data_IF_334776776933
#
_entry.id   IF_334776776933
#
_cell.length_a   1.000
_cell.length_b   1.000
_cell.length_c   1.000
_cell.angle_alpha   90.00
_cell.angle_beta   90.00
_cell.angle_gamma   90.00
#
_symmetry.space_group_name_H-M   'P 1'
#
loop_
_entity.id
_entity.type
_entity.pdbx_description
1 polymer ?
#
# COMPACT_ATOMS: atom_id res chain seq x y z
N UNK A 1 6.37 12.91 2.06
CA UNK A 1 7.10 12.65 1.21
C UNK A 1 7.31 11.51 0.67
N UNK A 2 7.63 11.00 0.20
CA UNK A 2 7.68 9.03 0.36
C UNK A 2 9.10 8.88 -0.62
N UNK A 3 9.23 7.72 -0.25
CA UNK A 3 11.17 6.82 -0.78
C UNK A 3 10.31 5.70 -0.63
N UNK A 4 11.26 5.40 -2.24
CA UNK A 4 10.19 4.11 -2.71
C UNK A 4 11.90 3.35 -3.44
N UNK A 5 12.22 1.75 -2.83
CA UNK A 5 13.64 1.57 -3.74
C UNK A 5 13.04 -0.08 -3.95
N UNK A 6 13.55 -0.32 -4.96
CA UNK A 6 12.98 -2.02 -5.13
C UNK A 6 13.83 -3.05 -4.68
N UNK A 7 14.17 -3.89 -3.91
CA UNK A 7 14.92 -5.07 -3.24
C UNK A 7 14.76 -6.10 -4.06
N UNK A 8 16.06 -6.42 -5.25
CA UNK A 8 16.52 -7.27 -6.23
C UNK A 8 16.23 -8.69 -4.89
N UNK A 9 17.15 -8.91 -3.92
CA UNK A 9 16.97 -9.64 -3.39
C UNK A 9 16.22 -10.44 -2.93
N UNK A 10 15.21 -9.83 -2.48
CA UNK A 10 13.65 -9.88 -2.08
C UNK A 10 12.66 -9.82 -3.01
N UNK A 11 12.92 -9.48 -4.47
CA UNK A 11 11.94 -8.87 -5.40
C UNK A 11 10.77 -8.38 -4.85
N UNK A 12 10.82 -7.12 -4.28
CA UNK A 12 9.95 -6.52 -3.18
C UNK A 12 10.41 -5.32 -3.71
N UNK A 13 9.22 -4.39 -4.02
CA UNK A 13 9.06 -2.68 -3.75
C UNK A 13 9.10 -2.69 -1.74
N UNK A 14 9.83 -1.76 -1.71
CA UNK A 14 9.65 -0.89 -0.09
C UNK A 14 9.74 0.20 -0.34
N UNK A 15 8.88 1.14 0.56
CA UNK A 15 8.19 2.60 0.24
C UNK A 15 8.15 2.25 2.10
N UNK A 16 8.66 3.85 2.32
CA UNK A 16 8.47 5.00 3.55
C UNK A 16 7.85 6.37 2.92
N UNK A 17 6.79 6.26 3.99
CA UNK A 17 6.62 7.95 3.63
C UNK A 17 5.67 8.51 4.70
N UNK A 18 5.70 9.73 4.80
CA UNK A 18 5.15 10.64 5.75
C UNK A 18 3.80 11.34 5.17
N UNK A 19 2.61 11.54 5.65
CA UNK A 19 1.51 12.43 5.34
C UNK A 19 1.75 14.03 5.75
N UNK A 20 1.05 14.75 5.43
CA UNK A 20 0.72 16.11 6.29
C UNK A 20 0.44 16.03 7.21
N UNK A 21 -0.57 15.02 7.49
CA UNK A 21 -1.05 15.05 9.05
C UNK A 21 0.01 14.50 9.58
N UNK A 22 1.18 14.31 9.40
CA UNK A 22 2.36 13.62 10.92
C UNK A 22 2.21 11.82 10.71
N UNK A 23 1.24 10.99 10.23
CA UNK A 23 1.39 9.67 9.64
C UNK A 23 2.40 9.59 9.11
N UNK A 24 2.95 8.39 9.90
CA UNK A 24 4.23 7.73 9.17
C UNK A 24 3.69 5.79 8.44
N UNK A 25 4.21 5.63 7.56
CA UNK A 25 4.40 4.74 7.07
C UNK A 25 5.46 3.53 6.15
N UNK A 26 5.18 2.69 6.45
CA UNK A 26 6.23 1.75 6.35
C UNK A 26 5.48 0.82 4.66
N UNK A 27 5.65 0.73 3.73
CA UNK A 27 5.04 -0.30 3.01
C UNK A 27 6.03 -1.73 2.11
N UNK A 28 5.47 -2.61 2.17
CA UNK A 28 6.41 -3.72 1.12
C UNK A 28 4.87 -4.24 0.30
N UNK A 29 5.81 -3.96 -0.93
CA UNK A 29 4.92 -4.31 -1.90
C UNK A 29 5.79 -5.78 -2.31
N UNK A 30 4.97 -7.05 -2.61
CA UNK A 30 5.10 -8.20 -3.44
C UNK A 30 4.68 -9.16 -3.90
N UNK A 31 4.94 -10.07 -4.82
CA UNK A 31 4.12 -10.68 -5.39
C UNK A 31 4.26 -12.24 -5.16
N UNK A 32 2.55 -12.60 -5.10
CA UNK A 32 2.48 -13.86 -4.49
C UNK A 32 1.25 -14.54 -4.92
N UNK A 33 1.35 -16.05 -5.57
CA UNK A 33 0.51 -16.75 -6.44
C UNK A 33 0.13 -15.64 -7.55
N UNK A 34 0.85 -15.08 -8.29
CA UNK A 34 0.63 -14.47 -9.69
C UNK A 34 -0.09 -13.01 -9.53
N UNK A 35 -0.25 -12.24 -8.39
CA UNK A 35 -0.78 -11.16 -7.33
C UNK A 35 0.11 -10.50 -6.63
N UNK A 36 -0.02 -9.09 -7.15
CA UNK A 36 0.49 -8.31 -5.99
C UNK A 36 -0.51 -7.72 -4.98
N UNK A 37 0.75 -8.17 -3.70
CA UNK A 37 0.46 -7.93 -2.47
C UNK A 37 1.44 -6.64 -1.82
N UNK A 38 0.44 -6.29 -0.77
CA UNK A 38 0.60 -5.18 -0.52
C UNK A 38 0.81 -4.84 1.56
N UNK A 39 1.46 -4.93 1.69
CA UNK A 39 1.47 -5.15 3.31
C UNK A 39 2.16 -3.40 3.81
N UNK A 40 1.40 -2.87 5.01
CA UNK A 40 1.78 -1.26 5.72
C UNK A 40 1.65 -1.77 7.03
N UNK A 41 2.67 -1.46 7.90
CA UNK A 41 2.82 -0.30 8.66
C UNK A 41 3.21 0.73 9.11
N UNK A 42 2.74 1.17 9.98
CA UNK A 42 3.34 2.75 10.99
C UNK A 42 2.16 3.49 11.98
N UNK A 43 2.08 4.33 11.73
CA UNK A 43 1.49 5.01 12.94
C UNK A 43 0.66 6.44 12.94
N UNK A 44 -0.56 6.53 13.22
CA UNK A 44 -1.03 8.06 12.67
C UNK A 44 -0.33 8.64 13.57
N UNK A 45 -0.65 10.38 13.22
CA UNK A 45 -0.04 11.43 13.71
C UNK A 45 0.72 11.50 15.66
N UNK A 46 -0.69 10.53 16.67
CA UNK A 46 -1.40 10.41 17.73
C UNK A 46 -0.40 9.49 18.05
N UNK A 47 0.47 8.46 17.25
CA UNK A 47 1.16 7.58 17.99
C UNK A 47 0.17 6.33 17.75
N UNK A 48 -0.76 6.53 17.31
CA UNK A 48 -1.70 4.60 17.29
C UNK A 48 -1.37 3.90 16.59
N UNK A 49 -1.18 2.85 16.36
CA UNK A 49 -0.65 1.62 15.34
C UNK A 49 -1.28 1.85 14.28
N UNK A 50 -0.50 1.93 13.08
CA UNK A 50 -1.76 1.15 11.46
C UNK A 50 -1.05 -0.24 11.32
N UNK A 51 -2.52 -0.64 10.88
CA UNK A 51 -1.72 -2.20 9.92
C UNK A 51 -2.76 -2.42 9.13
N UNK A 52 -2.56 -2.14 7.27
CA UNK A 52 -2.87 -2.50 6.44
C UNK A 52 -2.48 -3.59 5.48
N UNK A 53 -3.23 -4.76 4.92
CA UNK A 53 -2.79 -5.47 3.70
C UNK A 53 -4.05 -5.39 2.59
N UNK A 54 -3.57 -5.65 1.70
CA UNK A 54 -4.09 -5.10 0.18
C UNK A 54 -3.66 -5.38 -1.07
N UNK A 55 -4.40 -6.62 -1.79
CA UNK A 55 -4.25 -6.72 -3.12
C UNK A 55 -4.75 -5.45 -4.00
N UNK A 56 -3.36 -5.51 -5.42
CA UNK A 56 -3.50 -5.09 -5.98
C UNK A 56 -3.89 -5.78 -7.78
N UNK A 57 -4.77 -5.55 -8.12
CA UNK A 57 -5.12 -5.74 -9.41
C UNK A 57 -4.81 -4.77 -10.44
N UNK A 58 -4.10 -5.30 -11.45
CA UNK A 58 -3.25 -4.61 -12.78
C UNK A 58 -4.11 -5.25 -13.93
N UNK A 59 -5.00 -4.85 -14.70
CA UNK A 59 -5.48 -4.57 -15.59
C UNK A 59 -5.19 -3.34 -17.01
N UNK A 60 -5.83 -3.51 -18.00
CA UNK A 60 -5.82 -2.87 -19.35
C UNK A 60 -4.30 -2.51 -19.92
N UNK A 61 -3.36 -3.76 -19.73
CA UNK A 61 -2.55 -3.39 -20.21
C UNK A 61 -1.28 -2.68 -19.11
N UNK A 62 -1.53 -2.59 -17.71
CA UNK A 62 -1.23 -1.62 -16.84
C UNK A 62 -1.90 0.09 -16.68
N UNK A 63 -2.66 -0.07 -17.34
CA UNK A 63 -3.15 0.96 -17.83
C UNK A 63 -4.16 1.31 -16.11
N UNK A 64 -5.04 0.52 -15.72
CA UNK A 64 -5.62 0.70 -14.74
C UNK A 64 -5.23 -0.72 -13.38
N UNK A 65 -4.94 0.42 -12.22
CA UNK A 65 -4.54 -0.10 -10.90
C UNK A 65 -6.00 -0.29 -9.46
N UNK A 66 -6.58 -1.55 -9.23
CA UNK A 66 -7.62 -1.85 -8.38
C UNK A 66 -6.46 -2.16 -7.29
N UNK A 67 -6.81 -1.30 -5.77
CA UNK A 67 -6.21 -1.75 -4.60
C UNK A 67 -7.26 -2.04 -3.47
N UNK A 68 -7.45 -3.27 -3.04
CA UNK A 68 -8.50 -3.52 -1.67
C UNK A 68 -7.71 -4.49 -0.88
N UNK A 69 -8.40 -3.83 0.42
CA UNK A 69 -7.07 -4.63 1.18
C UNK A 69 -8.13 -4.00 2.82
N UNK A 70 -7.89 -4.73 3.91
CA UNK A 70 -8.08 -4.24 5.19
C UNK A 70 -7.27 -3.05 5.72
N UNK A 71 -7.71 -2.56 6.48
CA UNK A 71 -6.95 -1.18 7.68
C UNK A 71 -7.40 -1.44 9.07
N UNK A 72 -6.06 -1.64 9.90
CA UNK A 72 -6.55 -1.63 11.28
C UNK A 72 -5.84 -0.01 11.74
N UNK A 73 -6.38 0.46 12.65
CA UNK A 73 -5.74 1.81 13.83
C UNK A 73 -6.11 0.75 14.89
N UNK A 74 -5.30 0.80 15.87
CA UNK A 74 -4.88 0.77 17.35
C UNK A 74 -5.92 -0.85 17.25
N UNK A 75 -5.24 -1.98 16.80
CA UNK A 75 -6.34 -3.24 16.80
C UNK A 75 -7.73 -2.88 16.11
N UNK A 76 -8.17 -1.65 15.56
CA UNK A 76 -9.67 -1.41 15.18
C UNK A 76 -9.63 -1.45 14.19
N UNK A 77 -10.85 -2.63 13.38
CA UNK A 77 -11.18 -2.37 12.11
C UNK A 77 -11.54 -1.16 11.40
N UNK A 78 -11.05 -0.52 10.20
CA UNK A 78 -11.65 0.72 9.63
C UNK A 78 -12.42 0.26 8.23
N UNK A 79 -12.91 1.32 8.01
CA UNK A 79 -13.81 0.96 6.35
C UNK A 79 -12.36 0.52 5.43
N UNK A 80 -12.63 -0.43 4.58
CA UNK A 80 -11.99 -1.06 3.52
C UNK A 80 -11.38 -0.51 2.41
N UNK A 81 -9.82 -0.50 2.01
CA UNK A 81 -9.20 -0.08 0.95
C UNK A 81 -10.28 -0.34 -0.06
N UNK A 82 -10.31 0.95 -1.33
CA UNK A 82 -11.00 0.50 -2.27
C UNK A 82 -10.37 1.91 -3.22
N UNK A 83 -9.38 1.76 -3.60
CA UNK A 83 -8.83 2.78 -4.60
C UNK A 83 -8.69 1.75 -5.77
N UNK A 84 -9.15 3.00 -6.84
CA UNK A 84 -8.83 2.93 -8.02
C UNK A 84 -7.92 3.69 -8.91
N UNK A 85 -6.99 3.36 -9.49
CA UNK A 85 -6.20 4.45 -10.35
C UNK A 85 -5.94 4.24 -11.81
N UNK A 86 -6.69 5.17 -12.56
CA UNK A 86 -6.73 5.10 -14.19
C UNK A 86 -5.80 6.28 -14.70
N UNK A 87 -4.77 5.52 -15.41
CA UNK A 87 -3.97 6.50 -16.87
C UNK A 87 -5.31 6.91 -17.67
N UNK A 88 -4.82 8.03 -18.23
CA UNK A 88 -5.83 8.78 -19.12
C UNK A 88 -5.18 8.86 -20.04
N UNK A 89 -4.50 8.55 -21.03
CA UNK A 89 -3.80 8.71 -22.03
C UNK A 89 -3.23 7.46 -22.69
N UNK A 90 -2.21 7.88 -23.92
CA UNK A 90 -1.38 6.92 -24.52
C UNK A 90 0.25 7.10 -24.33
#
# INVERSE_FOLDING_TARGET
VGLYHYDAGKKQIQGRWVSSGGSVWNQVIYKKAGQWHEHETGSVADGRPIVMSSIRHISDDGKTHRRSGSVKVDGKDQEPLQDVFRHIGD
#
